data_IF_297519957596
#
_entry.id   IF_297519957596
#
_cell.length_a   1.000
_cell.length_b   1.000
_cell.length_c   1.000
_cell.angle_alpha   90.00
_cell.angle_beta   90.00
_cell.angle_gamma   90.00
#
_symmetry.space_group_name_H-M   'P 1'
#
loop_
_entity.id
_entity.type
_entity.pdbx_description
1 polymer ?
#
# COMPACT_ATOMS: atom_id res chain seq x y z
N UNK A 1 -34.64 -15.10 -63.13
CA UNK A 1 -34.25 -13.71 -63.60
C UNK A 1 -32.61 -13.88 -62.90
N UNK A 2 -31.75 -14.26 -63.04
CA UNK A 2 -30.95 -13.12 -63.73
C UNK A 2 -30.09 -12.50 -62.73
N UNK A 3 -28.85 -13.07 -62.12
CA UNK A 3 -27.92 -12.72 -61.52
C UNK A 3 -27.22 -11.52 -62.05
N UNK A 4 -27.30 -10.35 -61.32
CA UNK A 4 -26.45 -9.19 -62.05
C UNK A 4 -25.07 -8.68 -61.09
N UNK A 5 -23.94 -9.26 -61.70
CA UNK A 5 -22.82 -8.80 -61.40
C UNK A 5 -22.80 -7.03 -61.31
N UNK A 6 -21.90 -6.61 -60.31
CA UNK A 6 -21.11 -5.32 -60.82
C UNK A 6 -20.05 -5.24 -59.52
N UNK A 7 -18.58 -6.04 -60.35
CA UNK A 7 -17.47 -5.29 -59.84
C UNK A 7 -17.40 -4.24 -60.46
N UNK A 8 -16.87 -2.76 -59.51
CA UNK A 8 -16.01 -2.11 -60.33
C UNK A 8 -15.14 -1.04 -58.56
N UNK A 9 -14.27 -0.98 -59.25
CA UNK A 9 -13.24 0.06 -58.50
C UNK A 9 -12.77 0.01 -57.20
N UNK A 10 -11.20 -0.99 -57.29
CA UNK A 10 -10.10 -0.68 -56.85
C UNK A 10 -9.87 0.81 -56.78
N UNK A 11 -9.60 1.47 -55.63
CA UNK A 11 -9.39 3.16 -56.01
C UNK A 11 -8.38 2.80 -54.59
N UNK A 12 -6.98 2.89 -54.24
CA UNK A 12 -5.65 3.92 -53.90
C UNK A 12 -5.40 3.53 -52.58
N UNK A 13 -4.46 2.14 -52.45
CA UNK A 13 -3.15 2.60 -51.78
C UNK A 13 -3.21 4.16 -51.89
N UNK A 14 -2.92 4.37 -50.58
CA UNK A 14 -3.10 5.98 -50.22
C UNK A 14 -2.07 5.96 -48.96
N UNK A 15 -0.39 5.01 -48.77
CA UNK A 15 0.27 5.81 -47.98
C UNK A 15 1.25 7.03 -48.48
N UNK A 16 0.59 8.11 -47.93
CA UNK A 16 1.44 8.99 -47.66
C UNK A 16 0.95 9.91 -46.88
N UNK A 17 1.49 9.68 -45.86
CA UNK A 17 2.67 10.47 -45.05
C UNK A 17 2.01 11.35 -44.18
N UNK A 18 1.61 11.18 -42.72
CA UNK A 18 1.37 12.01 -41.48
C UNK A 18 2.40 11.72 -40.70
N UNK A 19 3.21 11.20 -40.79
CA UNK A 19 4.29 10.88 -39.57
C UNK A 19 4.45 12.00 -38.67
N UNK A 20 3.37 12.06 -37.81
CA UNK A 20 3.57 12.85 -36.75
C UNK A 20 2.23 13.05 -35.78
N UNK A 21 2.25 11.57 -35.23
CA UNK A 21 1.83 11.66 -33.51
C UNK A 21 1.44 10.15 -32.97
N UNK A 22 2.36 9.26 -33.51
CA UNK A 22 2.60 8.01 -33.00
C UNK A 22 3.72 7.98 -32.45
N UNK A 23 3.49 8.74 -31.35
CA UNK A 23 4.52 8.57 -30.09
C UNK A 23 4.09 9.61 -28.74
N UNK A 24 2.82 9.48 -28.61
CA UNK A 24 1.86 10.18 -27.33
C UNK A 24 1.21 8.81 -26.19
N UNK A 25 1.11 7.55 -26.78
CA UNK A 25 -0.11 6.97 -26.41
C UNK A 25 0.12 5.39 -26.09
N UNK A 26 1.26 4.75 -26.15
CA UNK A 26 2.04 3.86 -26.39
C UNK A 26 3.16 3.46 -25.45
N UNK A 27 3.66 3.76 -24.87
CA UNK A 27 4.80 4.07 -23.36
C UNK A 27 4.40 4.16 -22.19
N UNK A 28 3.42 4.26 -21.79
CA UNK A 28 2.64 4.59 -20.37
C UNK A 28 1.83 2.64 -20.12
N UNK A 29 1.65 2.25 -20.66
CA UNK A 29 0.50 1.23 -20.98
C UNK A 29 0.99 -0.43 -20.32
N UNK A 30 2.54 -0.23 -20.25
CA UNK A 30 2.79 -2.03 -20.20
C UNK A 30 3.34 -1.57 -18.96
N UNK A 31 3.44 -0.53 -17.78
CA UNK A 31 3.99 -0.64 -16.42
C UNK A 31 2.77 -1.46 -15.68
N UNK A 32 1.32 -1.33 -16.08
CA UNK A 32 -0.04 -1.41 -15.28
C UNK A 32 -0.06 -3.20 -15.38
N UNK A 33 0.69 -3.62 -16.21
CA UNK A 33 0.13 -5.16 -16.06
C UNK A 33 1.18 -6.04 -14.91
N UNK A 34 1.48 -5.76 -14.18
CA UNK A 34 1.65 -6.82 -13.13
C UNK A 34 1.27 -6.40 -11.87
N UNK A 35 -0.02 -5.83 -11.69
CA UNK A 35 -1.21 -6.05 -10.60
C UNK A 35 -2.02 -6.13 -10.82
N UNK A 36 -2.47 -6.68 -11.83
CA UNK A 36 -3.93 -7.35 -12.11
C UNK A 36 -3.98 -8.66 -13.17
N UNK A 37 -3.99 -9.69 -12.62
CA UNK A 37 -4.51 -11.14 -13.38
C UNK A 37 -3.56 -12.42 -12.91
N UNK A 38 -4.17 -12.61 -12.12
CA UNK A 38 -4.41 -14.38 -12.14
C UNK A 38 -5.42 -14.54 -11.32
N UNK A 39 -6.81 -14.80 -11.62
CA UNK A 39 -7.93 -15.48 -11.31
C UNK A 39 -7.77 -16.72 -11.97
N UNK A 40 -7.33 -17.20 -10.85
CA UNK A 40 -7.05 -19.04 -11.34
C UNK A 40 -8.25 -19.40 -10.09
N UNK A 41 -9.61 -19.46 -10.70
CA UNK A 41 -10.54 -20.29 -9.84
C UNK A 41 -10.49 -21.26 -8.87
N UNK A 42 -10.47 -21.24 -8.04
CA UNK A 42 -10.11 -22.57 -6.56
C UNK A 42 -11.11 -22.16 -5.97
N UNK A 43 -11.93 -23.08 -5.65
CA UNK A 43 -13.22 -23.21 -4.93
C UNK A 43 -12.73 -22.68 -3.17
N UNK A 44 -13.17 -21.60 -2.61
CA UNK A 44 -12.95 -20.98 -1.68
C UNK A 44 -13.75 -21.76 -0.57
N UNK A 45 -13.74 -23.49 -0.04
CA UNK A 45 -14.06 -23.73 1.09
C UNK A 45 -13.03 -23.29 2.34
N UNK A 46 -13.70 -23.22 3.12
CA UNK A 46 -12.65 -22.40 4.67
C UNK A 46 -12.42 -21.03 4.12
N UNK A 47 -13.59 -20.36 5.15
CA UNK A 47 -13.26 -19.66 6.19
C UNK A 47 -12.22 -19.88 6.92
N UNK A 48 -11.21 -19.12 6.74
CA UNK A 48 -9.94 -18.82 7.31
C UNK A 48 -9.80 -17.30 7.30
N UNK A 49 -9.99 -16.21 7.94
CA UNK A 49 -9.75 -14.72 7.80
C UNK A 49 -7.92 -14.98 7.77
N UNK A 50 -7.51 -14.04 6.88
CA UNK A 50 -5.94 -13.60 6.11
C UNK A 50 -5.22 -12.69 7.70
N UNK A 51 -6.07 -13.36 8.88
CA UNK A 51 -4.92 -12.69 10.27
C UNK A 51 -4.18 -13.42 10.75
N UNK A 52 -3.56 -14.41 10.19
CA UNK A 52 -2.89 -15.50 10.35
C UNK A 52 -1.20 -14.67 11.02
N UNK A 53 -0.94 -13.67 10.77
CA UNK A 53 0.30 -13.27 10.82
C UNK A 53 0.50 -12.20 12.00
N UNK A 54 -0.11 -12.20 12.71
CA UNK A 54 -0.10 -11.00 13.64
C UNK A 54 0.38 -12.38 14.85
N UNK A 55 1.52 -11.89 15.11
CA UNK A 55 2.01 -12.49 16.04
C UNK A 55 1.25 -12.72 17.42
N UNK A 56 1.28 -13.87 18.58
CA UNK A 56 0.50 -14.22 20.00
C UNK A 56 0.72 -12.84 20.43
N UNK A 57 2.10 -12.20 20.88
CA UNK A 57 2.55 -11.20 21.42
C UNK A 57 1.56 -10.03 21.06
N UNK A 58 1.50 -9.81 19.51
CA UNK A 58 0.98 -8.45 18.71
C UNK A 58 -0.97 -8.65 19.21
N UNK A 59 -1.22 -9.88 18.91
CA UNK A 59 -2.73 -10.12 19.47
C UNK A 59 -2.76 -9.78 21.07
N UNK A 60 -2.10 -9.71 21.63
CA UNK A 60 -2.29 -9.53 22.97
C UNK A 60 -2.10 -8.19 23.57
N UNK A 61 -1.08 -7.65 22.69
CA UNK A 61 -1.02 -5.98 22.86
C UNK A 61 -2.46 -5.50 22.63
N UNK A 62 -2.59 -6.02 21.17
CA UNK A 62 -4.05 -5.07 21.22
C UNK A 62 -5.44 -5.29 21.60
N UNK A 63 -5.31 -6.52 22.28
CA UNK A 63 -6.66 -6.79 22.84
C UNK A 63 -6.96 -6.27 24.07
N UNK A 64 -5.79 -5.60 24.90
CA UNK A 64 -6.21 -4.57 25.91
C UNK A 64 -5.88 -3.26 25.96
N UNK A 65 -5.45 -2.67 25.05
CA UNK A 65 -5.04 -1.55 24.42
C UNK A 65 -6.34 -0.53 25.00
N UNK A 66 -6.35 0.88 25.52
CA UNK A 66 -7.35 1.88 25.72
C UNK A 66 -7.23 2.48 24.60
N UNK A 67 -7.61 2.72 23.86
CA UNK A 67 -7.88 3.11 22.34
C UNK A 67 -7.98 4.73 22.18
N UNK A 68 -7.18 5.08 22.14
CA UNK A 68 -7.99 6.79 21.62
C UNK A 68 -9.23 6.98 20.33
N UNK A 69 -9.96 7.88 20.38
CA UNK A 69 -11.21 7.56 19.59
C UNK A 69 -10.29 7.92 18.19
N UNK A 70 -10.87 7.77 16.79
CA UNK A 70 -10.13 8.18 15.48
C UNK A 70 -9.17 9.52 15.56
N UNK A 71 -10.24 10.56 15.53
CA UNK A 71 -9.96 11.76 15.43
C UNK A 71 -8.54 11.92 15.99
N UNK A 72 -8.55 11.62 17.58
CA UNK A 72 -7.50 11.80 18.45
C UNK A 72 -6.27 11.24 18.12
N UNK A 73 -6.82 10.12 17.72
CA UNK A 73 -5.40 8.74 16.93
C UNK A 73 -4.67 9.82 15.83
N UNK A 74 -5.69 10.03 15.24
CA UNK A 74 -5.42 10.82 13.68
C UNK A 74 -4.24 11.87 14.23
N UNK A 75 -4.66 12.53 15.23
CA UNK A 75 -3.67 13.45 15.41
C UNK A 75 -2.18 13.52 16.02
N UNK A 76 -2.01 12.59 16.76
CA UNK A 76 -1.31 11.87 17.99
C UNK A 76 -0.46 11.42 17.26
N UNK A 77 -0.88 10.54 15.75
CA UNK A 77 0.00 9.93 14.69
C UNK A 77 0.80 11.09 14.06
N UNK A 78 -0.20 11.87 13.55
CA UNK A 78 0.68 12.76 12.82
C UNK A 78 1.35 13.90 13.69
N UNK A 79 1.05 13.69 14.81
CA UNK A 79 2.23 14.96 15.77
C UNK A 79 3.34 13.63 16.00
N UNK A 80 3.32 12.52 16.32
CA UNK A 80 4.60 11.36 16.62
C UNK A 80 4.99 11.44 15.05
N UNK A 81 4.82 11.42 14.02
CA UNK A 81 5.61 11.52 12.79
C UNK A 81 5.86 13.11 12.03
N UNK A 82 5.58 14.18 12.57
CA UNK A 82 6.06 15.48 12.73
C UNK A 82 7.89 15.36 13.39
N UNK A 83 7.56 14.69 15.17
CA UNK A 83 8.58 14.43 15.98
C UNK A 83 9.20 13.24 15.30
N UNK A 84 9.62 12.62 14.50
CA UNK A 84 9.92 11.72 14.32
C UNK A 84 10.93 12.49 12.32
N UNK A 85 10.15 13.16 12.26
CA UNK A 85 10.69 14.14 10.97
C UNK A 85 11.59 14.81 11.25
N UNK A 86 11.51 15.67 12.36
CA UNK A 86 12.73 16.39 13.20
C UNK A 86 13.75 15.50 13.56
N UNK A 87 13.63 14.16 14.10
CA UNK A 87 14.63 13.70 14.29
C UNK A 87 15.76 12.84 13.68
N UNK A 88 15.12 12.82 11.92
CA UNK A 88 15.78 12.23 11.13
C UNK A 88 16.91 13.01 10.58
N UNK A 89 16.88 14.36 10.79
CA UNK A 89 18.47 14.80 10.64
C UNK A 89 19.55 15.35 11.19
N UNK A 90 19.12 14.85 12.25
CA UNK A 90 20.02 14.49 13.58
C UNK A 90 21.25 13.02 14.11
N UNK A 91 20.47 11.78 13.19
CA UNK A 91 20.75 10.35 13.09
C UNK A 91 21.81 10.32 12.08
N UNK A 92 22.86 9.77 12.68
CA UNK A 92 24.40 9.26 12.36
C UNK A 92 24.57 7.44 11.44
N UNK A 93 23.62 6.93 12.15
CA UNK A 93 23.75 5.55 11.96
C UNK A 93 22.56 4.67 10.90
N UNK A 94 23.15 3.90 9.98
CA UNK A 94 21.98 3.33 9.42
C UNK A 94 21.13 2.74 10.05
N UNK A 95 21.25 2.09 11.00
CA UNK A 95 19.99 1.50 11.90
C UNK A 95 18.74 3.00 12.40
N UNK A 96 19.24 3.45 12.99
CA UNK A 96 18.63 4.26 13.88
C UNK A 96 18.23 5.28 12.51
N UNK A 97 18.45 5.44 11.44
CA UNK A 97 17.80 6.08 10.08
C UNK A 97 16.70 4.96 9.59
N UNK A 98 17.18 3.97 9.42
CA UNK A 98 15.93 3.30 9.31
C UNK A 98 14.53 2.79 10.25
N UNK A 99 14.86 2.88 11.42
CA UNK A 99 14.10 2.74 12.67
C UNK A 99 13.02 3.93 12.08
N UNK A 100 13.57 5.49 12.20
CA UNK A 100 12.66 5.78 12.57
C UNK A 100 12.01 6.50 10.74
N UNK A 101 12.50 6.07 9.72
CA UNK A 101 12.33 5.99 8.60
C UNK A 101 11.05 5.16 7.98
N UNK A 102 11.03 3.82 9.04
CA UNK A 102 9.95 2.58 9.12
C UNK A 102 9.01 3.42 9.83
N UNK A 103 8.88 4.42 11.00
CA UNK A 103 7.93 5.15 12.05
C UNK A 103 7.44 5.58 10.94
N UNK A 104 7.93 6.66 10.53
CA UNK A 104 7.47 7.74 9.53
C UNK A 104 6.61 7.61 8.65
N UNK A 105 6.71 6.33 7.66
CA UNK A 105 6.22 5.90 7.06
C UNK A 105 4.89 5.28 7.63
N UNK A 106 5.20 4.06 8.55
CA UNK A 106 4.05 3.49 9.41
C UNK A 106 3.15 4.41 9.61
N UNK A 107 3.30 5.21 10.51
CA UNK A 107 2.24 6.35 11.17
C UNK A 107 1.06 6.90 9.84
N UNK A 108 1.94 7.54 8.91
CA UNK A 108 1.77 7.87 7.39
C UNK A 108 -0.01 6.80 7.17
N UNK A 109 0.99 5.92 6.90
CA UNK A 109 -0.10 4.60 6.50
C UNK A 109 -1.19 4.20 7.44
N UNK A 110 -1.42 3.99 8.68
CA UNK A 110 -2.34 3.84 9.85
C UNK A 110 -3.17 5.49 9.86
N UNK A 111 -2.64 6.62 9.68
CA UNK A 111 -3.69 7.74 9.62
C UNK A 111 -4.19 7.93 8.34
N UNK A 112 -3.91 7.10 7.09
CA UNK A 112 -4.37 6.91 5.80
C UNK A 112 -5.74 6.13 6.52
N UNK A 113 -5.09 4.66 7.04
CA UNK A 113 -6.64 3.67 7.38
C UNK A 113 -7.39 4.13 7.92
N UNK A 114 -7.29 4.75 9.11
CA UNK A 114 -8.34 5.66 10.17
C UNK A 114 -8.52 6.33 9.59
N UNK A 115 -8.55 7.56 8.33
CA UNK A 115 -9.51 8.19 7.51
C UNK A 115 -9.89 7.61 6.41
N UNK A 116 -10.14 6.95 6.34
CA UNK A 116 -10.90 5.87 5.41
C UNK A 116 -11.59 4.76 6.23
N UNK A 117 -12.05 5.21 7.47
CA UNK A 117 -12.94 4.79 8.35
C UNK A 117 -12.87 3.66 8.85
N UNK A 118 -11.33 3.12 9.28
CA UNK A 118 -11.14 1.77 9.55
C UNK A 118 -11.09 2.09 11.59
N UNK A 119 -11.04 2.04 12.54
CA UNK A 119 -11.56 1.33 13.80
C UNK A 119 -9.81 1.68 13.87
N UNK A 120 -9.43 2.60 15.04
CA UNK A 120 -7.72 2.31 15.41
C UNK A 120 -7.47 0.70 15.28
N UNK A 121 -7.97 0.16 16.28
CA UNK A 121 -7.28 -1.35 16.36
C UNK A 121 -7.36 -2.11 14.76
N UNK A 122 -8.30 -2.33 14.33
CA UNK A 122 -8.61 -2.76 13.18
C UNK A 122 -7.24 -2.32 12.08
N UNK A 123 -7.44 -0.71 12.06
CA UNK A 123 -6.34 0.06 11.29
C UNK A 123 -5.00 -0.58 11.70
N UNK A 124 -4.42 -0.89 12.79
CA UNK A 124 -3.04 -1.25 13.31
C UNK A 124 -3.06 -2.82 12.56
N UNK A 125 -3.97 -3.19 12.77
CA UNK A 125 -4.47 -5.24 12.25
C UNK A 125 -4.23 -4.92 11.15
N UNK A 126 -4.90 -4.18 9.86
CA UNK A 126 -4.98 -4.57 8.83
C UNK A 126 -3.67 -3.88 7.76
N UNK A 127 -3.06 -2.85 8.33
CA UNK A 127 -1.42 -2.62 8.06
C UNK A 127 -0.59 -3.50 8.67
N UNK A 128 -0.37 -4.28 9.53
CA UNK A 128 0.34 -5.08 10.04
C UNK A 128 1.21 -5.85 8.92
N UNK A 129 0.69 -6.08 7.68
CA UNK A 129 1.60 -7.01 6.76
C UNK A 129 2.20 -5.94 6.28
N UNK A 130 2.55 -5.10 5.63
CA UNK A 130 2.74 -3.70 5.04
C UNK A 130 3.81 -3.15 6.15
N UNK A 131 3.36 -3.17 7.20
CA UNK A 131 4.72 -3.00 8.07
C UNK A 131 6.22 -4.07 8.64
N UNK A 132 5.95 -4.94 8.21
CA UNK A 132 6.25 -6.26 8.24
C UNK A 132 7.15 -6.32 6.85
N UNK A 133 6.79 -5.83 6.10
CA UNK A 133 7.26 -5.33 4.27
C UNK A 133 8.13 -4.30 4.15
N UNK A 134 7.97 -3.33 5.31
CA UNK A 134 8.90 -2.03 5.11
C UNK A 134 9.64 -2.82 5.94
N UNK A 135 9.65 -2.96 7.20
CA UNK A 135 10.84 -3.64 8.00
C UNK A 135 12.02 -4.91 6.58
N UNK A 136 11.08 -5.75 6.42
CA UNK A 136 12.13 -6.42 5.53
C UNK A 136 12.82 -5.72 4.33
N UNK A 137 12.67 -4.39 3.84
CA UNK A 137 12.85 -3.47 2.94
C UNK A 137 14.01 -3.03 3.54
N UNK A 138 14.19 -2.99 4.97
CA UNK A 138 15.00 -2.09 5.76
C UNK A 138 16.44 -3.34 6.08
N UNK A 139 16.39 -4.60 5.21
CA UNK A 139 17.29 -5.34 5.96
C UNK A 139 16.99 -6.21 7.38
N UNK A 140 15.69 -5.90 7.37
CA UNK A 140 15.15 -6.93 9.30
C UNK A 140 16.32 -5.60 10.27
N UNK A 141 16.30 -4.34 10.13
CA UNK A 141 17.20 -3.34 10.60
C UNK A 141 16.36 -3.16 11.91
N UNK A 142 15.09 -2.75 11.78
CA UNK A 142 14.00 -2.93 12.23
C UNK A 142 13.32 -3.42 12.94
N UNK A 143 12.76 -4.40 13.91
CA UNK A 143 11.50 -4.86 14.21
C UNK A 143 10.24 -4.65 14.38
N UNK A 144 8.90 -5.26 13.47
CA UNK A 144 8.13 -4.76 13.35
C UNK A 144 7.36 -4.75 15.22
N UNK A 145 7.76 -5.35 15.65
CA UNK A 145 7.02 -5.26 16.90
C UNK A 145 7.02 -4.55 18.02
N UNK A 146 9.06 -3.56 17.37
CA UNK A 146 9.39 -2.45 18.36
C UNK A 146 8.71 -1.33 18.18
N UNK A 147 7.90 -1.49 16.73
CA UNK A 147 7.40 0.10 16.29
C UNK A 147 5.66 -0.01 16.64
N UNK A 148 5.06 -1.44 16.95
CA UNK A 148 3.92 -1.58 17.12
C UNK A 148 3.51 -1.26 18.78
N UNK A 149 4.84 -1.87 19.37
CA UNK A 149 4.94 -1.50 20.93
C UNK A 149 4.39 0.65 20.72
N UNK A 150 5.22 0.97 20.14
CA UNK A 150 5.52 2.79 20.38
C UNK A 150 3.85 2.80 19.64
N UNK A 151 3.30 2.34 18.63
CA UNK A 151 2.10 2.30 18.01
C UNK A 151 1.04 2.62 19.21
N UNK A 152 1.68 1.29 19.77
CA UNK A 152 -0.31 1.36 20.85
C UNK A 152 0.28 2.37 22.05
N UNK A 153 1.72 2.92 22.40
CA UNK A 153 2.22 3.71 23.58
C UNK A 153 2.03 5.14 22.79
N UNK A 154 1.55 5.55 21.69
CA UNK A 154 1.34 6.81 20.62
C UNK A 154 -1.33 6.60 21.09
N UNK A 155 -1.11 5.45 21.00
CA UNK A 155 -2.92 5.67 20.59
C UNK A 155 -3.47 5.28 21.71
N UNK A 156 -2.80 5.08 23.17
CA UNK A 156 -3.71 5.01 23.98
C UNK A 156 -3.64 5.46 25.27
N UNK A 157 -4.69 6.05 25.94
CA UNK A 157 -4.69 6.43 27.31
C UNK A 157 -4.69 6.02 28.73
#
# INVERSE_FOLDING_TARGET
>A
MIFKPNSNLMKGLNLASSVKSLLSAAGVLVLLMLFFGRTDAQTLDSSSPLTGVVSKNTTHLLSNANWVGEQEAVQALMDARAQVANQMGAVTTKAEKANLSVRYDYYFVLVKEIKNGSTVPNAVTNTYDRLAAMCAEMDNLVSPESVLQDVVTVLTN
#
